data_IF_118333950307
#
_entry.id   IF_118333950307
#
_cell.length_a   1.000
_cell.length_b   1.000
_cell.length_c   1.000
_cell.angle_alpha   90.00
_cell.angle_beta   90.00
_cell.angle_gamma   90.00
#
_symmetry.space_group_name_H-M   'P 1'
#
loop_
_entity.id
_entity.type
_entity.pdbx_description
1 polymer ?
#
# COMPACT_ATOMS: atom_id res chain seq x y z
N UNK A 1 31.99 27.60 -54.61
CA UNK A 1 31.56 28.69 -54.16
C UNK A 1 30.22 28.05 -53.78
N UNK A 2 29.98 28.03 -52.26
CA UNK A 2 29.75 28.93 -51.16
C UNK A 2 28.11 28.17 -51.02
N UNK A 3 27.69 28.08 -50.34
CA UNK A 3 27.90 28.16 -48.58
C UNK A 3 27.21 27.25 -47.95
N UNK A 4 27.94 26.13 -46.99
CA UNK A 4 26.87 25.52 -45.98
C UNK A 4 26.84 26.11 -44.45
N UNK A 5 25.69 26.86 -44.36
CA UNK A 5 25.30 27.90 -43.37
C UNK A 5 25.38 26.61 -42.40
N UNK A 6 26.14 26.95 -41.02
CA UNK A 6 25.59 25.94 -39.52
C UNK A 6 24.44 26.57 -39.13
N UNK A 7 23.62 25.22 -38.35
CA UNK A 7 22.58 25.54 -37.64
C UNK A 7 23.29 25.11 -36.20
N UNK A 8 23.11 25.96 -35.49
CA UNK A 8 23.57 26.11 -34.42
C UNK A 8 22.48 24.88 -33.61
N UNK A 9 23.18 23.81 -32.58
CA UNK A 9 22.45 23.22 -31.57
C UNK A 9 22.01 24.46 -30.48
N UNK A 10 20.69 24.77 -30.28
CA UNK A 10 20.42 25.36 -29.36
C UNK A 10 19.83 24.26 -28.44
N UNK A 11 20.81 24.72 -26.72
CA UNK A 11 20.91 23.61 -25.69
C UNK A 11 19.50 23.80 -25.40
N UNK A 12 19.45 21.41 -24.82
CA UNK A 12 18.57 21.45 -24.09
C UNK A 12 18.62 22.17 -22.64
N UNK A 13 17.14 22.80 -22.63
CA UNK A 13 17.03 23.04 -21.49
C UNK A 13 16.20 22.59 -20.72
N UNK A 14 17.70 22.44 -19.71
CA UNK A 14 17.61 21.60 -18.42
C UNK A 14 16.30 21.98 -17.24
N UNK A 15 15.42 21.02 -17.21
CA UNK A 15 14.10 21.47 -16.19
C UNK A 15 14.99 22.09 -15.09
N UNK A 16 15.21 23.35 -14.37
CA UNK A 16 15.19 23.24 -13.55
C UNK A 16 14.19 22.61 -12.21
N UNK A 17 14.44 21.92 -11.72
CA UNK A 17 13.30 20.87 -11.06
C UNK A 17 13.31 21.89 -9.99
N UNK A 18 12.36 22.68 -9.48
CA UNK A 18 12.05 23.50 -8.79
C UNK A 18 12.15 22.85 -7.27
N UNK A 19 13.20 22.92 -6.19
CA UNK A 19 13.25 22.33 -5.21
C UNK A 19 12.11 22.72 -4.17
N UNK A 20 11.07 21.84 -4.38
CA UNK A 20 9.91 21.77 -3.81
C UNK A 20 10.09 22.62 -1.78
N UNK A 21 9.76 24.16 -1.13
CA UNK A 21 10.54 23.85 0.49
C UNK A 21 10.38 22.48 0.84
N UNK A 22 11.46 22.49 2.14
CA UNK A 22 11.36 21.14 3.19
C UNK A 22 9.82 21.41 3.88
N UNK A 23 9.02 20.68 3.48
CA UNK A 23 8.05 20.06 5.07
C UNK A 23 8.49 19.32 5.97
N UNK A 24 7.94 19.80 7.14
CA UNK A 24 8.30 18.93 8.12
C UNK A 24 6.48 18.24 8.26
N UNK A 25 6.88 16.90 7.80
CA UNK A 25 5.96 16.02 7.86
C UNK A 25 5.74 14.87 9.38
N UNK A 26 4.59 14.79 10.07
CA UNK A 26 4.31 13.74 10.76
C UNK A 26 3.68 12.46 10.23
N UNK A 27 4.16 11.49 10.54
CA UNK A 27 3.55 10.18 10.63
C UNK A 27 2.92 9.92 11.43
N UNK A 28 1.57 9.94 11.68
CA UNK A 28 0.81 9.26 12.97
C UNK A 28 -0.29 7.49 12.21
N UNK A 29 -0.26 6.81 13.29
CA UNK A 29 -0.92 5.42 13.01
C UNK A 29 -0.60 4.40 14.02
N UNK A 30 -1.57 3.44 13.56
CA UNK A 30 -1.49 2.04 14.35
C UNK A 30 0.00 1.71 14.20
N UNK A 31 0.27 0.38 15.06
CA UNK A 31 1.38 -0.51 15.08
C UNK A 31 0.89 -1.68 14.17
N UNK A 32 1.51 -2.65 13.86
CA UNK A 32 0.50 -3.67 12.89
C UNK A 32 1.35 -3.61 11.13
N UNK A 33 -0.05 -4.09 10.85
CA UNK A 33 -0.04 -4.49 9.23
C UNK A 33 0.47 -2.37 8.48
N UNK A 34 -0.31 -1.71 9.27
CA UNK A 34 -0.13 0.01 9.15
C UNK A 34 1.17 0.40 8.95
N UNK A 35 2.18 -0.14 9.94
CA UNK A 35 3.35 -0.01 10.27
C UNK A 35 3.93 0.08 9.04
N UNK A 36 3.84 -1.42 8.03
CA UNK A 36 4.77 -0.97 6.95
C UNK A 36 4.60 0.28 5.98
N UNK A 37 3.23 0.84 5.90
CA UNK A 37 2.78 2.21 5.28
C UNK A 37 3.17 2.97 5.85
N UNK A 38 3.29 3.27 7.09
CA UNK A 38 4.03 4.49 7.78
C UNK A 38 5.75 4.36 7.58
N UNK A 39 6.47 3.00 7.60
CA UNK A 39 8.05 2.85 7.14
C UNK A 39 8.15 3.17 5.76
N UNK A 40 7.18 3.05 4.47
CA UNK A 40 7.40 3.17 3.26
C UNK A 40 6.97 4.29 2.95
N UNK A 41 5.95 5.34 3.61
CA UNK A 41 5.35 7.08 3.35
C UNK A 41 7.08 7.78 4.19
N UNK A 42 7.76 7.19 5.63
CA UNK A 42 8.28 8.00 5.89
C UNK A 42 9.85 7.66 4.56
N UNK A 43 10.08 6.41 4.44
CA UNK A 43 10.99 6.55 3.27
C UNK A 43 10.85 7.54 1.92
N UNK A 44 9.62 7.36 1.38
CA UNK A 44 9.65 7.92 1.21
C UNK A 44 9.30 9.72 0.95
N UNK A 45 9.03 10.36 2.13
CA UNK A 45 9.45 11.65 3.07
C UNK A 45 11.09 11.79 2.77
N UNK A 46 11.53 11.37 3.35
CA UNK A 46 13.07 11.44 3.71
C UNK A 46 13.79 11.65 1.96
N UNK A 47 13.27 10.72 0.58
CA UNK A 47 13.61 10.51 -0.43
C UNK A 47 13.33 11.93 -0.86
N UNK A 48 12.19 12.77 -0.98
CA UNK A 48 11.89 13.91 -0.98
C UNK A 48 12.13 15.08 -0.90
N UNK A 49 13.32 14.64 0.26
CA UNK A 49 13.85 15.70 1.18
C UNK A 49 13.02 16.44 1.97
N UNK A 50 11.77 15.82 2.69
CA UNK A 50 11.38 16.47 3.63
C UNK A 50 11.81 16.00 4.88
N UNK A 51 11.94 16.67 6.26
CA UNK A 51 11.88 16.45 7.57
C UNK A 51 10.96 15.68 7.75
N UNK A 52 10.50 14.65 8.52
CA UNK A 52 9.65 13.28 8.50
C UNK A 52 9.77 12.83 9.99
N UNK A 53 9.34 12.73 10.65
CA UNK A 53 8.97 11.88 12.51
C UNK A 53 7.79 10.70 12.37
N UNK A 54 7.45 10.25 13.04
CA UNK A 54 6.85 9.12 13.38
C UNK A 54 6.30 8.88 15.07
N UNK A 55 4.86 9.21 14.82
CA UNK A 55 3.99 8.67 16.28
C UNK A 55 2.90 7.36 16.04
N UNK A 56 3.03 6.57 17.31
CA UNK A 56 2.22 5.43 17.23
C UNK A 56 1.39 5.52 18.20
N UNK A 57 -0.12 5.91 17.46
CA UNK A 57 -0.95 6.64 18.10
C UNK A 57 -1.34 4.88 19.50
N UNK A 58 -1.35 3.93 18.87
CA UNK A 58 -1.47 2.63 19.93
C UNK A 58 -0.81 1.23 19.37
N UNK A 59 -0.19 0.88 20.81
CA UNK A 59 0.83 -0.01 20.89
C UNK A 59 1.77 0.45 20.88
N UNK A 60 2.45 1.72 21.47
CA UNK A 60 3.37 2.30 21.04
C UNK A 60 4.73 1.88 21.26
N UNK A 61 5.48 2.17 20.58
CA UNK A 61 7.13 1.22 19.69
C UNK A 61 8.18 0.93 20.92
N UNK A 62 7.40 1.12 22.47
CA UNK A 62 8.21 0.71 23.29
C UNK A 62 7.70 -0.55 24.29
N UNK A 63 8.28 -1.66 24.83
CA UNK A 63 7.95 -2.32 25.56
C UNK A 63 6.60 -1.80 26.69
N UNK A 64 6.85 -0.80 27.65
CA UNK A 64 6.71 -0.27 28.41
C UNK A 64 4.66 0.56 27.82
N UNK A 65 4.86 0.71 27.12
CA UNK A 65 3.37 0.72 26.34
C UNK A 65 2.65 -0.05 25.79
N UNK A 66 3.16 -1.10 25.65
CA UNK A 66 2.94 -2.69 25.41
C UNK A 66 2.31 -3.25 26.85
N UNK A 67 2.82 -3.20 27.92
CA UNK A 67 3.12 -3.76 28.90
C UNK A 67 1.89 -3.22 29.82
N UNK A 68 1.96 -1.73 29.28
CA UNK A 68 0.81 -0.89 30.36
C UNK A 68 -0.93 -1.13 29.62
N UNK A 69 -0.61 -1.02 28.03
CA UNK A 69 -2.21 -1.76 27.36
C UNK A 69 -2.61 -3.40 28.43
N UNK A 70 -1.15 -3.95 27.77
CA UNK A 70 -2.00 -5.44 28.58
C UNK A 70 -2.70 -5.57 30.21
N UNK A 71 -2.09 -4.99 31.07
CA UNK A 71 -2.54 -4.63 32.17
C UNK A 71 -3.58 -3.67 32.59
N UNK A 72 -3.74 -2.78 31.82
CA UNK A 72 -5.34 -2.24 31.56
C UNK A 72 -6.39 -3.51 30.98
N UNK A 73 -5.95 -4.14 30.32
CA UNK A 73 -7.14 -5.15 29.77
C UNK A 73 -7.59 -4.60 28.46
N UNK A 74 -6.91 -3.56 27.94
CA UNK A 74 -7.99 -2.72 26.71
C UNK A 74 -6.67 -3.03 25.43
N UNK A 75 -6.79 -3.69 24.39
CA UNK A 75 -5.82 -3.24 23.23
C UNK A 75 -5.95 -2.32 22.84
N UNK A 76 -5.60 -1.21 22.65
CA UNK A 76 -5.58 0.18 22.07
C UNK A 76 -5.73 1.09 22.74
N UNK A 77 -5.95 1.42 24.03
CA UNK A 77 -6.03 2.24 24.97
C UNK A 77 -4.89 3.04 25.11
N UNK A 78 -5.73 4.45 24.82
CA UNK A 78 -4.30 5.65 24.91
C UNK A 78 -3.92 6.06 26.69
N UNK A 79 -3.34 6.02 26.58
CA UNK A 79 -2.62 6.58 27.97
C UNK A 79 -2.41 8.08 28.21
N UNK A 80 -2.51 8.75 28.72
CA UNK A 80 -1.64 10.09 29.48
C UNK A 80 -0.42 10.39 29.20
N UNK A 81 0.57 9.36 29.33
CA UNK A 81 2.11 9.74 29.11
C UNK A 81 1.76 9.42 27.32
N UNK A 82 1.54 8.62 27.18
CA UNK A 82 1.55 8.53 25.65
C UNK A 82 0.92 9.90 24.69
N UNK A 83 -0.03 10.43 24.88
CA UNK A 83 -0.67 11.84 24.88
C UNK A 83 0.84 12.99 25.43
N UNK A 84 0.92 13.19 26.23
CA UNK A 84 1.95 14.05 26.91
C UNK A 84 3.41 13.75 25.90
N UNK A 85 3.80 12.60 24.95
CA UNK A 85 4.61 12.45 24.48
C UNK A 85 4.29 12.98 22.97
N UNK A 86 3.01 13.00 22.72
CA UNK A 86 2.87 13.32 21.34
C UNK A 86 2.78 14.80 21.66
N UNK A 87 2.46 15.76 22.61
CA UNK A 87 2.08 16.97 22.43
C UNK A 87 3.37 17.43 22.81
N UNK A 88 4.82 16.79 23.25
CA UNK A 88 6.18 17.11 23.01
C UNK A 88 6.59 16.88 21.53
N UNK A 89 6.12 16.11 20.84
CA UNK A 89 7.03 15.71 19.45
C UNK A 89 6.15 17.14 18.56
N UNK A 90 5.21 17.11 19.09
CA UNK A 90 4.49 18.15 18.22
C UNK A 90 5.03 19.41 18.38
N UNK A 91 5.29 19.96 19.58
CA UNK A 91 6.04 21.51 20.24
C UNK A 91 7.40 21.40 19.74
N UNK A 92 8.27 20.27 19.48
CA UNK A 92 9.49 20.09 19.04
C UNK A 92 9.56 20.21 17.77
N UNK A 93 8.80 19.39 16.92
CA UNK A 93 8.85 19.11 15.62
C UNK A 93 7.78 20.48 14.89
N UNK A 94 7.10 20.82 15.33
CA UNK A 94 6.04 21.92 14.70
C UNK A 94 5.91 21.34 13.29
N UNK A 95 5.34 20.10 13.11
CA UNK A 95 4.42 19.47 11.66
C UNK A 95 3.74 20.76 11.10
N UNK A 96 3.88 20.82 9.68
CA UNK A 96 3.18 21.46 8.85
C UNK A 96 2.09 20.58 8.17
N UNK A 97 2.60 19.30 7.76
CA UNK A 97 1.19 18.28 7.40
C UNK A 97 1.90 17.07 8.69
N UNK A 98 0.20 16.55 8.88
CA UNK A 98 0.05 15.77 9.29
C UNK A 98 -0.70 14.35 8.07
N UNK A 99 0.23 13.42 8.43
CA UNK A 99 -0.59 12.26 7.52
C UNK A 99 -0.81 10.84 8.51
N UNK A 100 -2.35 10.80 8.56
CA UNK A 100 -2.83 9.56 9.39
C UNK A 100 -3.05 8.35 8.63
N UNK A 101 -2.21 7.65 9.16
CA UNK A 101 -2.45 6.46 8.36
C UNK A 101 -3.61 5.54 9.13
N UNK A 102 -4.35 4.94 8.34
CA UNK A 102 -6.17 4.19 9.11
C UNK A 102 -6.31 5.32 9.84
N UNK A 103 -7.32 5.90 9.87
CA UNK A 103 -7.87 7.23 10.48
C UNK A 103 -8.82 6.72 11.38
N UNK A 104 -9.67 5.46 11.30
CA UNK A 104 -10.32 5.17 12.33
C UNK A 104 -9.87 4.44 13.63
N UNK A 105 -8.35 3.83 13.43
CA UNK A 105 -7.85 3.55 13.87
C UNK A 105 -6.78 4.41 15.40
N UNK A 106 -7.19 5.69 14.90
CA UNK A 106 -6.63 6.58 15.78
C UNK A 106 -7.36 7.25 16.85
N UNK A 107 -7.46 7.70 17.98
CA UNK A 107 -8.09 8.00 19.04
C UNK A 107 -8.28 9.46 19.20
N UNK A 108 -9.82 9.70 19.21
CA UNK A 108 -9.96 11.40 18.91
C UNK A 108 -9.28 12.28 19.82
N UNK A 109 -8.09 11.71 20.92
CA UNK A 109 -7.70 12.66 21.68
C UNK A 109 -6.50 13.25 20.62
N UNK A 110 -5.94 12.27 20.01
CA UNK A 110 -4.97 12.92 19.67
C UNK A 110 -5.52 13.69 18.45
N UNK A 111 -6.21 13.57 17.58
CA UNK A 111 -6.97 15.17 16.53
C UNK A 111 -7.51 16.16 17.48
N UNK A 112 -7.89 15.48 18.85
CA UNK A 112 -8.32 16.95 19.46
C UNK A 112 -7.07 18.11 20.33
N UNK A 113 -5.85 17.18 20.19
CA UNK A 113 -4.47 18.03 20.56
C UNK A 113 -4.12 19.04 19.63
N UNK A 114 -3.94 18.07 18.08
CA UNK A 114 -3.90 18.49 16.61
C UNK A 114 -4.29 19.83 16.38
N UNK A 115 -5.94 19.89 16.98
CA UNK A 115 -7.31 21.00 16.10
C UNK A 115 -7.06 22.05 17.39
N UNK A 116 -6.24 21.59 18.71
CA UNK A 116 -6.11 22.44 19.86
C UNK A 116 -4.72 24.03 19.26
N UNK A 117 -3.93 23.20 18.38
CA UNK A 117 -2.72 23.70 18.41
C UNK A 117 -2.92 25.37 17.68
N UNK A 118 -2.10 25.67 18.60
CA UNK A 118 -2.25 27.96 17.84
C UNK A 118 -1.70 27.86 16.29
N UNK A 119 -0.83 27.00 15.85
CA UNK A 119 -0.54 26.94 14.32
C UNK A 119 -1.04 25.46 13.81
N UNK A 120 -2.45 25.25 13.50
CA UNK A 120 -2.82 23.87 13.49
C UNK A 120 -2.13 23.03 12.06
N UNK A 121 -1.20 21.61 12.30
CA UNK A 121 -0.88 21.59 10.73
C UNK A 121 -2.64 21.05 10.47
N UNK A 122 -2.36 20.74 8.79
CA UNK A 122 -2.82 20.39 7.52
C UNK A 122 -2.95 18.63 8.04
N UNK A 123 -3.81 17.84 7.92
CA UNK A 123 -4.43 16.89 8.40
C UNK A 123 -4.85 15.90 7.06
N UNK A 124 -3.82 14.98 6.40
CA UNK A 124 -4.39 14.24 5.74
C UNK A 124 -4.77 12.95 5.69
N UNK A 125 -6.11 12.28 5.90
CA UNK A 125 -6.35 10.85 6.36
C UNK A 125 -6.48 9.60 5.21
N UNK A 126 -5.36 8.70 5.29
CA UNK A 126 -5.23 8.01 4.85
C UNK A 126 -6.61 6.45 5.13
N UNK A 127 -7.56 6.18 4.47
CA UNK A 127 -8.47 5.09 4.29
C UNK A 127 -7.74 3.82 3.28
N UNK A 128 -7.51 2.94 4.03
CA UNK A 128 -7.27 1.70 3.44
C UNK A 128 -8.10 0.14 3.62
N UNK A 129 -9.26 0.40 4.24
CA UNK A 129 -9.80 -0.66 4.94
C UNK A 129 -11.26 -0.07 5.26
N UNK A 130 -12.12 -0.77 5.59
CA UNK A 130 -13.81 -0.39 5.53
C UNK A 130 -13.68 -0.23 7.13
N UNK A 131 -14.52 0.86 7.10
CA UNK A 131 -14.89 1.21 8.68
C UNK A 131 -15.92 1.88 8.82
N UNK A 132 -16.20 1.49 10.72
CA UNK A 132 -17.37 1.48 11.04
C UNK A 132 -18.40 2.59 10.69
N UNK A 133 -19.91 2.56 10.91
CA UNK A 133 -20.54 3.79 10.69
C UNK A 133 -20.20 4.87 11.64
N UNK A 134 -20.02 4.62 12.85
CA UNK A 134 -19.87 6.08 13.46
C UNK A 134 -18.35 6.39 13.28
N UNK A 135 -17.51 6.13 12.48
CA UNK A 135 -16.61 6.72 11.66
C UNK A 135 -16.52 8.46 11.50
N UNK A 136 -17.86 8.87 11.55
CA UNK A 136 -17.62 10.09 10.93
C UNK A 136 -16.92 11.34 11.51
N UNK A 137 -16.98 11.24 13.03
CA UNK A 137 -15.88 12.42 14.04
C UNK A 137 -14.55 12.22 13.69
N UNK A 138 -13.88 11.47 13.50
CA UNK A 138 -13.13 10.95 13.45
C UNK A 138 -12.41 11.79 11.66
N UNK A 139 -13.18 11.01 10.97
CA UNK A 139 -13.06 11.93 9.54
C UNK A 139 -13.03 12.98 9.14
N UNK A 140 -14.15 13.63 9.82
CA UNK A 140 -14.39 15.18 10.14
C UNK A 140 -12.86 16.32 10.57
N UNK A 141 -12.34 15.03 11.34
CA UNK A 141 -11.22 15.45 11.98
C UNK A 141 -10.13 16.22 11.02
N UNK A 142 -10.35 15.60 9.73
CA UNK A 142 -8.61 15.49 8.44
C UNK A 142 -9.67 16.49 7.50
N UNK A 143 -8.11 17.35 7.01
CA UNK A 143 -8.72 18.37 5.92
C UNK A 143 -9.31 17.91 4.79
N UNK A 144 -8.69 16.58 4.51
CA UNK A 144 -8.82 15.70 3.41
C UNK A 144 -8.90 14.01 3.42
N UNK A 145 -10.31 13.32 2.96
CA UNK A 145 -9.55 11.93 3.13
C UNK A 145 -9.20 11.46 2.08
N UNK A 146 -8.01 10.45 2.06
CA UNK A 146 -7.62 9.60 0.43
C UNK A 146 -8.04 8.24 0.90
N UNK A 147 -8.77 7.85 0.16
CA UNK A 147 -9.45 6.23 -0.45
C UNK A 147 -8.55 5.75 -1.10
N UNK A 148 -8.30 4.41 -1.06
CA UNK A 148 -7.57 3.23 -1.58
C UNK A 148 -8.54 2.77 -2.33
N UNK A 149 -9.80 2.77 -2.12
CA UNK A 149 -10.57 2.05 -2.79
C UNK A 149 -12.42 2.86 -2.95
N UNK A 150 -12.27 3.44 -4.45
CA UNK A 150 -13.16 3.96 -5.01
C UNK A 150 -14.79 3.98 -3.90
N UNK A 151 -15.39 2.44 -3.71
CA UNK A 151 -16.53 2.34 -3.04
C UNK A 151 -16.96 3.10 -1.95
N UNK A 152 -15.54 3.30 -1.48
CA UNK A 152 -15.35 4.29 0.42
C UNK A 152 -15.89 5.64 -0.23
N UNK A 153 -15.92 6.25 -1.26
CA UNK A 153 -16.97 6.89 -1.45
C UNK A 153 -17.82 7.04 -1.14
N UNK A 154 -18.76 6.56 -1.07
CA UNK A 154 -20.36 6.17 -1.19
C UNK A 154 -20.73 5.35 0.35
N UNK A 155 -19.85 4.62 0.97
CA UNK A 155 -19.95 4.33 2.16
C UNK A 155 -19.42 5.38 3.12
N UNK A 156 -18.86 6.36 2.56
CA UNK A 156 -18.33 7.98 3.49
C UNK A 156 -19.80 8.87 3.35
N UNK A 157 -20.49 8.98 1.86
CA UNK A 157 -21.30 10.09 2.42
C UNK A 157 -22.56 9.52 2.96
N UNK A 158 -22.75 7.95 2.44
CA UNK A 158 -23.75 6.99 3.69
C UNK A 158 -23.36 7.51 5.03
N UNK A 159 -22.02 7.65 5.56
CA UNK A 159 -21.84 7.64 6.98
C UNK A 159 -22.01 9.65 7.41
N UNK A 160 -22.23 10.19 6.40
CA UNK A 160 -22.36 11.63 6.05
C UNK A 160 -20.71 12.29 7.00
N UNK A 161 -20.01 11.28 6.21
CA UNK A 161 -18.73 12.20 6.07
C UNK A 161 -18.69 13.87 5.65
N UNK A 162 -18.05 15.15 6.06
CA UNK A 162 -18.24 16.24 5.51
C UNK A 162 -16.57 16.54 5.14
N UNK A 163 -15.77 15.85 5.17
CA UNK A 163 -14.53 15.83 5.06
C UNK A 163 -14.17 15.42 3.46
N UNK A 164 -13.41 16.60 2.52
CA UNK A 164 -13.43 15.77 1.40
C UNK A 164 -12.71 14.74 0.59
N UNK A 165 -12.92 14.14 0.10
CA UNK A 165 -12.30 12.66 -0.69
C UNK A 165 -11.58 12.82 -1.19
N UNK A 166 -10.57 11.91 -1.93
CA UNK A 166 -9.64 12.20 -3.19
C UNK A 166 -9.67 10.43 -2.95
N UNK A 167 -8.91 9.96 -4.63
CA UNK A 167 -8.48 8.84 -4.81
C UNK A 167 -7.77 8.48 -4.48
N UNK A 168 -7.04 7.58 -3.88
CA UNK A 168 -5.39 7.71 -3.71
C UNK A 168 -5.01 5.83 -3.52
N UNK A 169 -4.64 5.47 -4.94
CA UNK A 169 -4.73 3.91 -4.73
C UNK A 169 -2.94 3.30 -3.65
N UNK A 170 -2.88 2.21 -3.20
CA UNK A 170 -1.93 1.65 -2.62
C UNK A 170 -0.79 1.92 -3.85
N UNK A 171 0.15 1.76 -3.47
CA UNK A 171 1.97 1.87 -3.65
C UNK A 171 3.26 1.16 -3.22
N UNK A 172 4.11 1.02 -3.92
CA UNK A 172 5.18 -0.05 -3.24
C UNK A 172 6.45 1.28 -3.10
N UNK A 173 6.88 0.73 -2.30
CA UNK A 173 8.54 0.97 -1.94
C UNK A 173 9.46 0.67 -3.13
N UNK A 174 9.89 1.04 -4.61
CA UNK A 174 10.76 0.73 -4.98
C UNK A 174 12.24 0.36 -4.48
N UNK A 175 12.50 0.49 -3.93
CA UNK A 175 14.09 0.41 -3.08
C UNK A 175 14.18 -1.04 -2.64
N UNK A 176 13.15 -1.15 -2.14
CA UNK A 176 12.81 -2.95 -1.28
C UNK A 176 12.59 -3.46 -2.17
N UNK A 177 11.13 -3.05 -3.33
CA UNK A 177 10.48 -4.51 -3.89
C UNK A 177 11.54 -3.76 -5.32
N UNK A 178 12.81 -4.54 -5.54
CA UNK A 178 13.31 -4.78 -6.95
C UNK A 178 13.08 -6.11 -7.39
N UNK A 179 13.44 -5.93 -8.78
CA UNK A 179 13.49 -7.62 -9.49
C UNK A 179 15.03 -8.32 -9.02
N UNK A 180 14.89 -9.61 -8.87
CA UNK A 180 15.92 -10.82 -8.22
C UNK A 180 16.54 -11.23 -9.17
N UNK A 181 17.39 -12.26 -9.17
CA UNK A 181 17.86 -13.49 -9.59
C UNK A 181 16.97 -13.76 -11.08
N UNK A 182 17.42 -13.77 -12.44
CA UNK A 182 16.62 -13.85 -14.12
C UNK A 182 16.32 -15.50 -13.78
N UNK A 183 16.46 -16.41 -12.98
CA UNK A 183 15.66 -17.17 -12.86
C UNK A 183 14.98 -17.64 -11.99
N UNK A 184 13.48 -17.96 -12.44
CA UNK A 184 12.18 -18.18 -11.00
C UNK A 184 11.74 -19.67 -11.26
N UNK A 185 11.34 -20.39 -10.22
CA UNK A 185 11.29 -21.50 -9.56
C UNK A 185 9.11 -21.52 -11.04
N UNK A 186 9.60 -22.97 -10.99
CA UNK A 186 8.37 -22.95 -12.02
C UNK A 186 6.96 -23.21 -11.41
N UNK A 187 7.02 -22.50 -10.14
CA UNK A 187 5.72 -22.56 -9.52
C UNK A 187 4.73 -21.47 -9.24
N UNK A 188 3.83 -21.16 -9.20
CA UNK A 188 2.64 -20.15 -8.94
C UNK A 188 2.58 -19.99 -7.17
N UNK A 189 2.97 -18.56 -7.24
CA UNK A 189 2.62 -18.19 -5.72
C UNK A 189 1.51 -17.66 -4.96
N UNK A 190 1.39 -17.81 -4.11
CA UNK A 190 -0.26 -16.87 -3.76
C UNK A 190 -0.09 -17.02 -2.23
N UNK A 191 0.30 -15.29 -1.56
CA UNK A 191 0.84 -14.96 -0.07
C UNK A 191 -0.62 -14.32 0.54
N UNK A 192 -1.03 -15.09 1.49
CA UNK A 192 -2.32 -14.47 2.16
C UNK A 192 -2.69 -15.42 3.42
N UNK A 193 -3.12 -14.70 4.16
CA UNK A 193 -4.39 -15.51 5.13
C UNK A 193 -5.18 -16.27 4.42
N UNK A 194 -5.43 -17.33 5.03
CA UNK A 194 -6.85 -17.92 4.22
C UNK A 194 -8.31 -16.92 4.43
N UNK A 195 -9.18 -17.06 3.87
CA UNK A 195 -10.45 -16.69 3.79
C UNK A 195 -10.98 -17.81 2.90
N UNK A 196 -12.44 -17.65 3.32
CA UNK A 196 -13.51 -18.93 2.59
C UNK A 196 -13.37 -18.75 0.89
N UNK A 197 -13.33 -17.26 0.77
CA UNK A 197 -13.34 -17.12 -1.08
C UNK A 197 -12.13 -17.38 -1.55
N UNK A 198 -11.09 -17.16 -0.90
CA UNK A 198 -8.94 -17.16 -0.98
C UNK A 198 -9.71 -18.88 -1.34
N UNK A 199 -9.51 -19.23 -0.38
CA UNK A 199 -9.23 -21.09 -0.51
C UNK A 199 -10.67 -21.70 -1.72
N UNK A 200 -11.47 -21.03 -1.79
CA UNK A 200 -12.61 -21.65 -3.40
C UNK A 200 -11.48 -21.46 -4.76
N UNK A 201 -11.22 -19.99 -4.71
CA UNK A 201 -10.10 -20.14 -5.74
C UNK A 201 -9.30 -20.36 -5.82
N UNK A 202 -8.19 -21.23 -4.44
CA UNK A 202 -6.89 -21.79 -4.82
C UNK A 202 -7.36 -23.45 -5.37
N UNK A 203 -8.51 -23.76 -4.47
CA UNK A 203 -8.44 -25.24 -4.51
C UNK A 203 -9.31 -25.04 -6.44
N UNK A 204 -9.36 -24.33 -7.11
CA UNK A 204 -10.34 -23.78 -7.91
C UNK A 204 -8.61 -24.00 -9.28
N UNK A 205 -7.66 -24.15 -9.05
CA UNK A 205 -6.65 -24.56 -9.69
C UNK A 205 -6.46 -25.70 -10.06
N UNK A 206 -6.16 -26.34 -11.01
CA UNK A 206 -5.21 -27.14 -12.18
C UNK A 206 -3.93 -27.43 -11.75
N UNK A 207 -2.98 -26.64 -11.35
CA UNK A 207 -1.65 -26.82 -11.12
C UNK A 207 -1.60 -26.42 -9.56
N UNK A 208 -0.40 -27.15 -9.38
CA UNK A 208 0.16 -26.96 -8.06
C UNK A 208 0.51 -25.47 -8.03
N UNK A 209 0.19 -24.61 -6.64
CA UNK A 209 0.87 -23.55 -6.30
C UNK A 209 1.19 -23.30 -4.99
N UNK A 210 2.72 -22.54 -4.88
CA UNK A 210 3.28 -22.45 -3.41
C UNK A 210 2.32 -21.11 -2.78
N UNK A 211 2.34 -22.05 -1.40
CA UNK A 211 1.31 -21.03 -0.58
C UNK A 211 1.46 -21.01 0.38
N UNK A 212 1.53 -19.48 0.68
CA UNK A 212 2.04 -18.91 1.93
C UNK A 212 1.31 -17.77 2.99
N UNK A 213 0.54 -18.25 4.10
CA UNK A 213 0.02 -17.48 4.95
C UNK A 213 -0.42 -18.36 6.01
N UNK A 214 -0.97 -17.88 6.89
CA UNK A 214 -1.96 -18.38 7.88
C UNK A 214 -3.06 -19.32 7.36
N UNK A 215 -4.17 -19.98 8.86
CA UNK A 215 -4.92 -20.82 8.61
C UNK A 215 -5.37 -21.87 7.49
N UNK A 216 -4.19 -22.25 6.66
CA UNK A 216 -4.11 -22.92 5.75
C UNK A 216 -4.09 -24.54 5.92
N UNK A 217 -4.21 -25.02 7.34
CA UNK A 217 -3.96 -25.89 8.01
C UNK A 217 -4.33 -27.24 7.11
N UNK A 218 -5.79 -27.19 6.90
CA UNK A 218 -6.45 -28.45 5.90
C UNK A 218 -6.31 -28.35 4.41
N UNK A 219 -5.99 -27.17 4.03
CA UNK A 219 -5.35 -27.30 2.26
C UNK A 219 -3.77 -28.08 2.29
N UNK A 220 -3.12 -28.20 3.41
CA UNK A 220 -1.94 -28.51 3.72
C UNK A 220 -2.03 -29.92 3.49
N UNK A 221 -3.10 -30.49 4.16
CA UNK A 221 -3.15 -31.97 4.38
C UNK A 221 -3.44 -32.60 2.92
N UNK A 222 -4.12 -31.97 1.89
CA UNK A 222 -4.74 -32.57 0.63
C UNK A 222 -3.60 -32.89 -0.26
N UNK A 223 -2.31 -32.30 0.15
CA UNK A 223 -0.66 -32.13 -1.10
C UNK A 223 -0.47 -32.09 -2.17
N UNK A 224 -1.43 -31.37 -2.52
CA UNK A 224 -1.33 -30.61 -3.68
C UNK A 224 -0.68 -29.71 -4.17
N UNK A 225 -0.97 -28.80 -2.96
CA UNK A 225 -0.52 -27.23 -3.11
C UNK A 225 0.91 -27.39 -1.99
N UNK A 226 1.92 -26.93 -2.40
CA UNK A 226 3.11 -27.20 -1.37
C UNK A 226 2.89 -25.45 -0.53
N UNK A 227 1.86 -26.14 0.71
CA UNK A 227 1.40 -24.84 1.94
C UNK A 227 2.63 -24.20 2.84
N UNK A 228 2.72 -23.29 3.29
CA UNK A 228 3.34 -23.00 4.60
C UNK A 228 2.89 -22.34 5.19
N UNK A 229 1.95 -22.80 6.28
CA UNK A 229 0.71 -22.55 7.05
C UNK A 229 1.55 -21.38 8.08
N UNK A 230 2.35 -20.44 7.87
CA UNK A 230 2.91 -19.49 8.80
C UNK A 230 3.06 -17.73 8.51
N UNK A 231 2.88 -16.85 8.86
CA UNK A 231 3.50 -15.63 8.89
C UNK A 231 4.96 -15.80 8.39
N UNK A 232 4.79 -14.86 7.59
CA UNK A 232 6.94 -14.29 6.89
C UNK A 232 6.38 -12.78 7.28
N UNK A 233 8.21 -13.04 7.37
CA UNK A 233 8.81 -11.27 7.52
C UNK A 233 8.97 -10.76 5.75
N UNK A 234 9.43 -9.71 5.65
CA UNK A 234 9.29 -8.66 4.65
C UNK A 234 10.22 -9.06 3.55
N UNK A 235 11.25 -9.77 4.09
CA UNK A 235 12.66 -10.20 3.55
C UNK A 235 12.65 -11.60 2.54
N UNK A 236 11.69 -12.30 3.11
CA UNK A 236 11.34 -13.90 2.55
C UNK A 236 9.99 -13.06 1.95
N UNK A 237 9.15 -12.36 1.98
CA UNK A 237 7.82 -11.88 0.77
C UNK A 237 8.48 -11.95 -0.17
N UNK A 238 9.50 -10.25 -0.52
CA UNK A 238 10.46 -9.91 -1.07
C UNK A 238 11.33 -11.13 -1.89
N UNK A 239 12.14 -11.96 -1.13
CA UNK A 239 12.92 -13.20 -1.70
C UNK A 239 11.43 -14.09 -2.65
N UNK A 240 10.53 -14.51 -1.88
CA UNK A 240 9.53 -15.23 -2.96
C UNK A 240 8.68 -14.51 -3.91
N UNK A 241 8.74 -13.21 -4.32
CA UNK A 241 8.19 -12.12 -5.43
C UNK A 241 9.56 -12.32 -6.49
N UNK A 242 10.39 -12.25 -6.03
CA UNK A 242 11.30 -12.41 -6.67
C UNK A 242 11.80 -13.84 -7.47
N UNK A 243 11.69 -14.43 -7.14
CA UNK A 243 11.86 -16.40 -7.64
C UNK A 243 10.40 -17.15 -8.11
N UNK A 244 9.48 -16.50 -8.10
CA UNK A 244 8.86 -17.04 -8.65
C UNK A 244 7.89 -16.81 -10.29
N UNK A 245 7.63 -17.67 -10.90
CA UNK A 245 6.98 -17.32 -12.14
C UNK A 245 5.68 -16.29 -12.47
N UNK A 246 5.26 -16.68 -11.43
CA UNK A 246 4.12 -15.54 -11.38
C UNK A 246 3.42 -15.77 -9.98
N UNK A 247 2.80 -14.47 -9.55
CA UNK A 247 2.43 -14.36 -8.10
C UNK A 247 0.57 -14.42 -8.39
N UNK A 248 0.07 -14.80 -7.77
CA UNK A 248 -1.41 -14.59 -7.76
C UNK A 248 -2.25 -14.18 -6.55
N UNK A 249 -3.43 -12.95 -6.95
CA UNK A 249 -3.46 -12.30 -6.08
C UNK A 249 -5.33 -12.48 -5.61
N UNK A 250 -5.60 -12.35 -4.65
CA UNK A 250 -7.44 -12.87 -4.37
C UNK A 250 -7.33 -11.36 -3.38
N UNK A 251 -8.22 -10.50 -3.82
CA UNK A 251 -8.95 -9.56 -2.25
C UNK A 251 -8.84 -10.44 -1.15
N UNK A 252 -9.12 -9.98 -0.35
CA UNK A 252 -9.89 -9.60 1.14
C UNK A 252 -11.03 -8.82 1.32
N UNK A 253 -12.22 -9.95 0.92
CA UNK A 253 -13.36 -9.31 0.44
C UNK A 253 -14.03 -8.52 2.42
N UNK A 254 -13.91 -8.53 3.08
CA UNK A 254 -13.70 -7.98 4.62
C UNK A 254 -12.92 -6.71 4.40
N UNK A 255 -12.07 -6.39 3.58
CA UNK A 255 -11.32 -5.21 3.53
C UNK A 255 -11.29 -4.35 2.35
N UNK A 256 -11.89 -4.85 1.03
CA UNK A 256 -11.77 -4.50 0.13
C UNK A 256 -13.17 -4.54 -1.09
N UNK A 257 -13.41 -3.43 -1.60
CA UNK A 257 -14.63 -4.17 -2.65
C UNK A 257 -14.33 -3.41 -3.80
N UNK A 258 -13.70 -2.44 -4.70
CA UNK A 258 -12.92 -2.25 -5.24
C UNK A 258 -11.65 -2.09 -6.02
N UNK A 259 -10.99 -1.76 -4.94
CA UNK A 259 -9.71 -1.24 -4.48
C UNK A 259 -8.43 -2.46 -4.81
N UNK A 260 -7.46 -1.90 -5.17
CA UNK A 260 -6.85 -2.41 -4.90
C UNK A 260 -5.66 -2.94 -3.99
N UNK A 261 -5.10 -4.59 -3.37
CA UNK A 261 -4.02 -4.76 -2.32
C UNK A 261 -2.53 -4.41 -2.68
N UNK A 262 -1.47 -4.55 -1.84
CA UNK A 262 -0.71 -4.16 -2.00
C UNK A 262 0.47 -5.17 -3.06
N UNK A 263 -0.67 -6.15 -2.83
CA UNK A 263 0.25 -7.59 -4.11
C UNK A 263 -0.06 -7.28 -5.22
N UNK A 264 -1.13 -6.08 -5.64
CA UNK A 264 -1.32 -6.17 -7.39
C UNK A 264 0.02 -5.34 -7.99
N UNK A 265 0.83 -4.42 -6.78
CA UNK A 265 1.73 -3.80 -7.14
C UNK A 265 3.04 -4.21 -6.38
N UNK A 266 3.64 -5.12 -5.35
CA UNK A 266 4.41 -5.29 -5.13
C UNK A 266 5.56 -6.48 -5.81
N UNK A 267 4.87 -7.57 -6.29
CA UNK A 267 5.09 -8.33 -7.39
C UNK A 267 5.82 -8.05 -8.76
N UNK A 268 4.69 -7.10 -8.98
CA UNK A 268 5.47 -6.17 -10.33
C UNK A 268 6.39 -5.53 -9.97
N UNK A 269 6.63 -4.75 -8.88
CA UNK A 269 8.01 -3.64 -8.33
C UNK A 269 9.31 -5.33 -8.81
N UNK A 270 8.92 -6.08 -8.01
CA UNK A 270 10.06 -7.53 -8.13
C UNK A 270 9.79 -8.24 -9.84
N UNK A 271 9.02 -7.66 -10.58
CA UNK A 271 9.56 -8.16 -12.08
C UNK A 271 8.40 -9.61 -12.36
N UNK A 272 7.80 -9.61 -11.70
CA UNK A 272 6.76 -10.76 -11.51
C UNK A 272 5.56 -10.87 -12.11
N UNK A 273 4.94 -11.14 -12.90
CA UNK A 273 3.52 -10.95 -13.47
C UNK A 273 2.49 -11.42 -12.65
N UNK A 274 1.62 -10.67 -12.38
CA UNK A 274 0.43 -10.66 -11.54
C UNK A 274 -1.21 -11.41 -11.98
N UNK A 275 -1.57 -12.10 -11.91
CA UNK A 275 -2.60 -13.01 -12.21
C UNK A 275 -3.63 -12.08 -10.70
N UNK A 276 -4.59 -10.88 -11.20
CA UNK A 276 -5.50 -10.71 -10.23
C UNK A 276 -6.83 -10.82 -10.62
N UNK A 277 -7.74 -10.88 -9.47
CA UNK A 277 -9.31 -11.08 -9.36
C UNK A 277 -9.81 -9.44 -10.18
N UNK A 278 -10.75 -9.79 -11.15
CA UNK A 278 -11.37 -8.38 -11.56
C UNK A 278 -11.82 -7.39 -10.41
N UNK A 279 -11.43 -6.20 -10.10
CA UNK A 279 -11.68 -5.29 -9.52
C UNK A 279 -12.12 -4.18 -10.20
N UNK A 280 -13.44 -3.53 -9.74
CA UNK A 280 -13.40 -2.40 -10.35
C UNK A 280 -12.39 -1.00 -10.58
N UNK A 281 -11.51 -0.61 -9.51
CA UNK A 281 -11.07 0.18 -9.41
C UNK A 281 -9.24 -0.53 -10.18
N UNK A 282 -9.14 -1.45 -10.73
CA UNK A 282 -8.09 -2.39 -11.43
C UNK A 282 -7.57 -1.12 -12.76
N UNK A 283 -8.78 -0.74 -13.46
CA UNK A 283 -8.22 0.13 -14.97
C UNK A 283 -7.77 1.22 -14.52
N UNK A 284 -8.21 1.81 -13.37
CA UNK A 284 -7.64 3.10 -13.03
C UNK A 284 -5.92 3.11 -12.50
N UNK A 285 -5.24 2.01 -12.18
CA UNK A 285 -4.13 1.57 -12.32
C UNK A 285 -3.06 1.06 -13.08
N UNK A 286 -4.03 0.15 -14.13
CA UNK A 286 -3.02 -0.34 -14.68
C UNK A 286 -4.29 -1.12 -16.18
N UNK A 287 -3.39 -0.94 -17.46
CA UNK A 287 -3.97 -1.49 -18.41
C UNK A 287 -4.13 -3.44 -18.12
N UNK A 288 -5.39 -3.75 -18.02
CA UNK A 288 -5.84 -5.46 -18.14
C UNK A 288 -5.32 -5.87 -19.18
N UNK A 289 -4.48 -7.38 -19.00
CA UNK A 289 -3.85 -7.89 -19.97
C UNK A 289 -2.43 -7.65 -20.31
N UNK A 290 -2.71 -6.29 -20.05
CA UNK A 290 -0.97 -5.52 -20.91
C UNK A 290 0.47 -5.65 -19.47
N UNK A 291 -0.63 -4.97 -18.20
CA UNK A 291 0.54 -4.19 -17.21
C UNK A 291 -0.03 -5.33 -15.83
N UNK A 292 -1.19 -6.05 -16.37
CA UNK A 292 -1.28 -7.09 -15.40
C UNK A 292 -2.48 -8.03 -15.69
N UNK A 293 -2.04 -9.26 -15.52
CA UNK A 293 -3.52 -10.26 -15.82
C UNK A 293 -4.68 -10.38 -15.27
N UNK A 294 -5.77 -10.11 -15.65
CA UNK A 294 -6.78 -10.39 -14.92
C UNK A 294 -7.91 -11.47 -15.43
N UNK A 295 -8.47 -12.27 -14.11
CA UNK A 295 -9.75 -13.21 -14.30
C UNK A 295 -10.85 -12.44 -13.69
N UNK A 296 -11.79 -13.12 -14.19
CA UNK A 296 -13.19 -12.98 -13.67
C UNK A 296 -13.50 -14.31 -12.69
N UNK A 297 -13.21 -15.73 -13.25
CA UNK A 297 -13.51 -17.15 -12.74
C UNK A 297 -12.35 -18.09 -12.74
N UNK A 298 -12.75 -19.44 -12.80
CA UNK A 298 -12.05 -20.38 -12.51
C UNK A 298 -11.06 -20.69 -13.53
N UNK A 299 -12.22 -20.48 -14.68
CA UNK A 299 -11.88 -20.98 -16.15
C UNK A 299 -10.53 -20.01 -16.81
N UNK A 300 -10.74 -18.88 -16.77
CA UNK A 300 -10.18 -17.62 -17.12
C UNK A 300 -8.63 -18.10 -16.45
N UNK A 301 -8.24 -18.02 -14.93
CA UNK A 301 -7.64 -18.55 -14.01
C UNK A 301 -6.37 -19.63 -14.79
N UNK A 302 -7.34 -20.59 -15.04
CA UNK A 302 -6.14 -21.45 -15.47
C UNK A 302 -5.57 -21.70 -17.03
N UNK A 303 -6.49 -21.08 -17.59
CA UNK A 303 -6.02 -20.75 -18.99
C UNK A 303 -5.15 -19.69 -18.82
N UNK A 304 -5.03 -18.80 -18.39
CA UNK A 304 -3.80 -17.97 -18.02
C UNK A 304 -2.83 -18.53 -17.58
N UNK A 305 -3.01 -19.24 -15.73
CA UNK A 305 -1.79 -20.32 -15.74
C UNK A 305 -0.97 -20.94 -16.54
N UNK A 306 -1.70 -21.61 -17.12
CA UNK A 306 -1.70 -22.58 -18.46
C UNK A 306 -0.51 -21.53 -19.48
N UNK A 307 -0.88 -21.01 -19.86
CA UNK A 307 -0.72 -19.70 -21.04
C UNK A 307 1.10 -19.45 -20.29
N UNK A 308 1.15 -18.60 -18.83
CA UNK A 308 2.17 -18.21 -18.34
C UNK A 308 3.74 -18.97 -18.57
N UNK A 309 2.98 -20.20 -18.27
CA UNK A 309 3.63 -21.89 -18.33
C UNK A 309 3.90 -22.03 -19.65
N UNK A 310 3.69 -21.97 -20.61
CA UNK A 310 3.89 -22.63 -21.64
C UNK A 310 4.62 -21.45 -22.61
N UNK A 311 4.17 -19.75 -22.28
CA UNK A 311 4.74 -18.83 -23.01
C UNK A 311 5.87 -17.83 -21.88
N UNK A 312 6.73 -18.16 -21.51
CA UNK A 312 7.42 -17.40 -20.59
C UNK A 312 7.51 -15.98 -20.63
N UNK A 313 7.81 -15.54 -21.91
CA UNK A 313 8.24 -14.43 -22.72
C UNK A 313 7.01 -13.59 -22.80
N UNK A 314 5.74 -14.11 -22.65
CA UNK A 314 4.85 -13.16 -22.64
C UNK A 314 4.46 -13.40 -20.98
N UNK A 315 5.06 -13.87 -20.07
CA UNK A 315 4.59 -12.95 -18.79
C UNK A 315 5.99 -12.67 -18.25
N UNK A 316 7.08 -12.52 -19.18
CA UNK A 316 8.23 -11.26 -19.11
C UNK A 316 7.65 -9.69 -19.34
N UNK A 317 7.31 -9.79 -20.74
CA UNK A 317 6.49 -8.61 -21.22
C UNK A 317 5.80 -7.93 -20.43
N UNK A 318 4.67 -9.00 -19.42
CA UNK A 318 3.48 -8.34 -18.56
C UNK A 318 3.99 -7.94 -17.42
N UNK A 319 4.87 -8.41 -17.10
CA UNK A 319 5.58 -8.20 -15.92
C UNK A 319 6.56 -7.02 -16.04
N UNK A 320 7.26 -6.69 -17.01
CA UNK A 320 7.73 -5.45 -17.56
C UNK A 320 7.14 -4.50 -17.75
N UNK A 321 6.20 -4.29 -18.35
CA UNK A 321 4.76 -3.04 -18.38
C UNK A 321 4.37 -3.32 -17.57
N UNK A 322 3.91 -3.76 -16.81
CA UNK A 322 3.31 -3.59 -15.23
C UNK A 322 4.24 -2.84 -14.20
N UNK A 323 5.47 -3.53 -14.43
CA UNK A 323 6.60 -2.78 -13.52
C UNK A 323 7.11 -1.13 -14.12
N UNK A 324 7.45 -1.01 -15.03
CA UNK A 324 7.25 0.62 -15.55
C UNK A 324 6.41 0.96 -15.04
N UNK A 325 4.53 0.73 -15.13
CA UNK A 325 3.40 1.22 -14.86
C UNK A 325 3.85 1.78 -13.32
N UNK A 326 4.31 0.78 -12.60
CA UNK A 326 4.23 0.97 -10.87
C UNK A 326 5.85 2.00 -10.75
N UNK A 327 6.63 1.81 -10.99
CA UNK A 327 7.51 2.69 -11.33
C UNK A 327 7.16 4.21 -11.56
N UNK A 328 6.38 3.96 -12.68
CA UNK A 328 6.20 5.51 -13.01
C UNK A 328 4.91 6.67 -11.96
N UNK A 329 4.11 5.52 -11.83
CA UNK A 329 2.81 6.03 -10.84
C UNK A 329 2.62 5.42 -9.61
N UNK A 330 3.31 4.50 -9.48
CA UNK A 330 2.65 4.02 -7.65
C UNK A 330 3.65 3.45 -6.95
N UNK A 331 4.36 4.50 -7.15
CA UNK A 331 5.62 4.10 -5.56
C UNK A 331 4.76 5.43 -4.76
N UNK A 332 5.07 5.42 -3.16
CA UNK A 332 5.02 5.79 -2.07
C UNK A 332 5.23 7.43 -2.33
N UNK A 333 6.21 7.54 -3.31
CA UNK A 333 6.54 9.00 -3.25
C UNK A 333 5.67 9.52 -4.37
N UNK A 334 5.01 8.93 -5.20
CA UNK A 334 4.01 9.69 -5.69
C UNK A 334 2.68 9.76 -4.66
N UNK A 335 2.59 8.85 -4.05
CA UNK A 335 1.73 9.59 -2.88
C UNK A 335 1.56 10.85 -2.30
N UNK A 336 2.77 10.75 -1.54
CA UNK A 336 3.13 12.02 -0.61
C UNK A 336 3.11 13.29 -1.43
N UNK A 337 3.86 13.20 -2.88
CA UNK A 337 3.81 14.61 -3.85
C UNK A 337 2.47 14.82 -3.83
N UNK A 338 0.86 13.63 -4.20
CA UNK A 338 -0.31 14.21 -4.13
C UNK A 338 -0.78 14.57 -3.16
N UNK A 339 -0.47 14.29 -1.87
CA UNK A 339 -0.97 14.58 -1.04
C UNK A 339 -0.28 16.53 -0.37
N UNK A 340 0.67 16.28 -0.93
CA UNK A 340 1.51 18.05 -0.94
C UNK A 340 0.99 19.00 -1.55
N UNK A 341 0.67 18.57 -2.85
CA UNK A 341 -0.17 19.12 -3.94
C UNK A 341 -1.39 19.42 -3.63
N UNK A 342 -2.37 18.63 -2.57
CA UNK A 342 -4.04 19.14 -2.56
C UNK A 342 -3.73 19.75 -0.89
N UNK A 343 -2.58 19.94 -0.16
CA UNK A 343 -2.78 20.27 1.39
C UNK A 343 -1.67 21.35 1.09
N UNK A 344 -1.13 21.73 0.52
CA UNK A 344 0.55 22.12 0.81
C UNK A 344 0.20 23.95 0.21
#
# INVERSE_FOLDING_TARGET
MESLARRGWMGSDAMVTEVQPSTRILLLGKRGSLVLWLENLHRACVRLGHAVTRVFAINGDTLRSRLHAKWQGRDGATTGWMLARFERTLADFRPDLVVVAGVFGVPLDYYRILHGLPQRPRIAGLVGDRFPPDSRERADCCDRLYYTDSRFFQDAAAAGFTAPGRYLPLAVDPERFRPGPATRRAELLFVASRTEFREAVVRGLETPARIVGTDWGELARDGFHRVSNRKIGRAHLIWLYQRHFAVLNVRNEANVEHGLNQRSFEPLACGAPVLNDDLPDLPRCFEPGREILVYRDREELNVLVARLRREPAFGTRVAEAGRQRVLAEHTYGHRIRTILNDLG
#
